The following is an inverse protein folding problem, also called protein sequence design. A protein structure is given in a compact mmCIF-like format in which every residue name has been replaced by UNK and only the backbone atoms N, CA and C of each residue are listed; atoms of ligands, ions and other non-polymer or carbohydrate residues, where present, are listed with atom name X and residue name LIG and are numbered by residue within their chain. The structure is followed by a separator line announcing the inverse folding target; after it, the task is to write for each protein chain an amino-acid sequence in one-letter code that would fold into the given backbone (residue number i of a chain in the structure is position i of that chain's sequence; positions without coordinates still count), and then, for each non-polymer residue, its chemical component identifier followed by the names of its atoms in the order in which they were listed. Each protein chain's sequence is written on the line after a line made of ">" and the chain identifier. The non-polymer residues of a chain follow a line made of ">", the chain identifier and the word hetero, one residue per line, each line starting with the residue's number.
data_IF_495067063378
#
_entry.id   IF_495067063378
#
_cell.length_a   1.000
_cell.length_b   1.000
_cell.length_c   1.000
_cell.angle_alpha   90.00
_cell.angle_beta   90.00
_cell.angle_gamma   90.00
#
_symmetry.space_group_name_H-M   'P 1'
#
loop_
_entity.id
_entity.type
_entity.pdbx_description
1 polymer ?
#
# COMPACT_ATOMS: atom_id res chain seq x y z
N UNK A 1 -7.31 -17.25 7.08
CA UNK A 1 -7.78 -17.98 6.49
C UNK A 1 -8.92 -18.09 6.03
N UNK A 2 -10.04 -18.20 7.31
CA UNK A 2 -11.62 -18.26 7.11
C UNK A 2 -11.98 -17.46 5.84
N UNK A 3 -12.14 -15.99 6.09
CA UNK A 3 -12.16 -14.97 5.42
C UNK A 3 -12.02 -14.61 3.90
N UNK A 4 -10.83 -15.38 3.55
CA UNK A 4 -10.27 -15.82 2.23
C UNK A 4 -11.25 -16.52 1.51
N UNK A 5 -11.58 -18.22 2.06
CA UNK A 5 -12.38 -19.13 1.73
C UNK A 5 -13.61 -18.48 1.83
N UNK A 6 -14.54 -17.61 2.32
CA UNK A 6 -15.69 -16.81 2.03
C UNK A 6 -15.42 -15.81 1.07
N UNK A 7 -14.42 -15.42 1.08
CA UNK A 7 -14.62 -14.39 -0.45
C UNK A 7 -14.22 -15.52 -1.56
N UNK A 8 -13.58 -16.32 -1.38
CA UNK A 8 -13.58 -17.60 -2.79
C UNK A 8 -15.09 -17.89 -2.77
N UNK A 9 -15.29 -18.45 -1.80
CA UNK A 9 -17.03 -19.28 -2.00
C UNK A 9 -17.80 -17.82 -2.58
N UNK A 10 -18.26 -16.76 -1.99
CA UNK A 10 -19.23 -16.14 -2.54
C UNK A 10 -18.90 -15.24 -3.69
N UNK A 11 -17.97 -15.60 -4.03
CA UNK A 11 -17.40 -14.99 -5.62
C UNK A 11 -17.28 -16.17 -6.70
N UNK A 12 -17.66 -17.75 -6.61
CA UNK A 12 -17.17 -18.49 -7.12
C UNK A 12 -17.49 -18.42 -8.63
N UNK A 13 -18.48 -17.76 -9.28
CA UNK A 13 -18.50 -17.64 -10.38
C UNK A 13 -17.96 -16.18 -11.17
N UNK A 14 -17.29 -15.47 -10.28
CA UNK A 14 -16.14 -14.35 -10.68
C UNK A 14 -15.01 -14.92 -10.54
N UNK A 15 -14.64 -15.75 -9.47
CA UNK A 15 -12.96 -16.17 -9.21
C UNK A 15 -12.42 -17.04 -10.15
N UNK A 16 -12.72 -17.82 -11.66
CA UNK A 16 -12.26 -17.85 -12.63
C UNK A 16 -12.19 -17.23 -13.66
N UNK A 17 -12.97 -15.77 -14.00
CA UNK A 17 -12.85 -14.61 -14.63
C UNK A 17 -11.63 -13.86 -14.03
N UNK A 18 -11.64 -13.24 -12.74
CA UNK A 18 -10.57 -12.34 -12.28
C UNK A 18 -9.14 -12.94 -11.86
N UNK A 19 -9.34 -14.60 -11.82
CA UNK A 19 -7.93 -15.29 -11.81
C UNK A 19 -7.22 -15.17 -13.87
N UNK A 20 -8.22 -15.23 -14.27
CA UNK A 20 -7.94 -15.03 -16.11
C UNK A 20 -7.33 -14.05 -16.54
N UNK A 21 -8.20 -13.27 -15.93
CA UNK A 21 -7.58 -11.77 -16.28
C UNK A 21 -6.62 -11.00 -15.62
N UNK A 22 -6.36 -11.46 -14.34
CA UNK A 22 -4.88 -11.13 -13.41
C UNK A 22 -3.95 -11.59 -14.34
N UNK A 23 -4.04 -12.88 -14.77
CA UNK A 23 -2.89 -13.87 -14.99
C UNK A 23 -2.72 -13.25 -16.37
N UNK A 24 -3.50 -12.28 -17.54
CA UNK A 24 -3.35 -12.05 -18.63
C UNK A 24 -2.76 -10.73 -18.27
N UNK A 25 -2.53 -9.87 -17.67
CA UNK A 25 -2.40 -8.68 -16.96
C UNK A 25 -1.02 -8.45 -16.60
N UNK A 26 -0.54 -9.58 -15.60
CA UNK A 26 0.61 -9.99 -15.09
C UNK A 26 1.49 -10.45 -16.37
N UNK A 27 0.98 -11.00 -16.89
CA UNK A 27 1.86 -11.93 -17.90
C UNK A 27 2.20 -10.83 -19.50
N UNK A 28 1.18 -10.05 -19.37
CA UNK A 28 1.77 -8.82 -20.78
C UNK A 28 1.69 -7.82 -20.22
N UNK A 29 2.26 -7.14 -18.90
CA UNK A 29 2.17 -5.88 -18.09
C UNK A 29 2.30 -4.70 -19.08
N UNK A 30 3.02 -4.51 -20.14
CA UNK A 30 3.47 -3.62 -20.95
C UNK A 30 2.52 -3.49 -22.16
N UNK A 31 1.16 -3.90 -22.07
CA UNK A 31 -0.39 -4.10 -23.10
C UNK A 31 -0.97 -3.07 -22.70
N UNK A 32 -0.80 -2.75 -21.37
CA UNK A 32 -2.20 -2.49 -20.59
C UNK A 32 -1.50 -1.35 -19.75
N UNK A 33 -2.05 0.31 -20.16
CA UNK A 33 -2.27 1.23 -19.00
C UNK A 33 -1.76 0.97 -17.75
N UNK A 34 -1.29 1.83 -17.33
CA UNK A 34 -1.31 1.70 -15.24
C UNK A 34 -2.77 1.97 -15.09
N UNK A 35 -3.58 2.80 -15.42
CA UNK A 35 -4.93 2.50 -14.91
C UNK A 35 -5.41 1.76 -15.22
N UNK A 36 -5.74 0.78 -16.24
CA UNK A 36 -6.23 -0.22 -16.58
C UNK A 36 -6.16 -1.38 -15.90
N UNK A 37 -4.19 -1.07 -15.47
CA UNK A 37 -4.34 -2.62 -14.56
C UNK A 37 -4.86 -1.99 -12.83
N UNK A 38 -4.79 -1.04 -12.87
CA UNK A 38 -5.22 -0.59 -11.47
C UNK A 38 -6.54 -0.80 -11.58
N UNK A 39 -7.05 -0.21 -12.36
CA UNK A 39 -8.96 -0.79 -12.54
C UNK A 39 -9.02 -1.98 -12.05
N UNK A 40 -8.48 -3.19 -13.24
CA UNK A 40 -8.16 -4.37 -12.95
C UNK A 40 -8.57 -4.78 -11.65
N UNK A 41 -6.97 -4.53 -10.76
CA UNK A 41 -6.74 -4.57 -9.83
C UNK A 41 -8.13 -4.73 -8.65
N UNK A 42 -8.80 -3.21 -8.77
CA UNK A 42 -9.61 -2.28 -7.88
C UNK A 42 -11.18 -3.13 -7.74
N UNK A 43 -11.75 -3.66 -9.05
CA UNK A 43 -12.19 -4.17 -9.30
C UNK A 43 -12.62 -5.76 -8.64
N UNK A 44 -10.94 -6.45 -9.18
CA UNK A 44 -11.22 -7.96 -7.86
C UNK A 44 -11.31 -7.49 -6.09
N UNK A 45 -10.44 -6.48 -6.30
CA UNK A 45 -10.67 -6.34 -4.65
C UNK A 45 -11.86 -5.81 -4.28
N UNK A 46 -12.65 -4.56 -4.41
CA UNK A 46 -13.88 -5.14 -4.01
C UNK A 46 -15.14 -5.71 -4.54
N UNK A 47 -14.63 -6.72 -5.40
CA UNK A 47 -15.76 -8.12 -5.52
C UNK A 47 -14.99 -8.85 -4.22
N UNK A 48 -14.00 -8.75 -3.93
CA UNK A 48 -13.16 -9.76 -2.59
C UNK A 48 -13.75 -9.36 -1.49
N UNK A 49 -13.49 -7.92 -0.94
CA UNK A 49 -14.05 -7.22 0.07
C UNK A 49 -15.60 -7.39 0.24
N UNK A 50 -16.45 -7.43 -0.72
CA UNK A 50 -17.96 -7.66 -0.43
C UNK A 50 -18.04 -9.31 0.06
N UNK A 51 -17.75 -10.01 -1.00
CA UNK A 51 -17.69 -11.72 -0.16
C UNK A 51 -17.04 -11.61 1.23
N UNK A 52 -15.87 -10.88 1.60
CA UNK A 52 -15.04 -11.12 3.14
C UNK A 52 -16.27 -10.31 4.46
N UNK A 53 -17.13 -9.79 3.72
CA UNK A 53 -17.86 -8.59 4.31
C UNK A 53 -16.81 -7.86 5.19
N UNK A 54 -16.20 -7.20 4.17
CA UNK A 54 -15.17 -5.98 4.31
C UNK A 54 -15.23 -4.66 4.07
N UNK A 55 -15.72 -4.24 5.03
CA UNK A 55 -16.31 -2.46 4.43
C UNK A 55 -14.90 -1.36 4.38
N UNK A 56 -14.66 -0.83 3.63
CA UNK A 56 -13.44 -0.05 3.55
C UNK A 56 -13.98 1.65 3.69
N UNK A 57 -13.46 2.07 4.69
CA UNK A 57 -13.91 3.48 4.56
C UNK A 57 -12.72 4.59 4.72
N UNK A 58 -12.34 5.34 3.70
CA UNK A 58 -11.51 6.36 3.19
C UNK A 58 -11.91 7.55 3.87
N UNK A 59 -10.90 8.34 4.42
CA UNK A 59 -10.78 9.60 5.04
C UNK A 59 -9.74 10.22 4.21
N UNK A 60 -10.11 11.32 3.90
CA UNK A 60 -9.32 12.40 3.25
C UNK A 60 -8.25 12.38 1.98
N UNK A 61 -9.03 11.74 1.03
CA UNK A 61 -8.90 11.77 -0.31
C UNK A 61 -8.33 12.58 -0.77
N UNK A 62 -9.02 13.95 -0.67
CA UNK A 62 -8.77 14.91 -1.02
C UNK A 62 -7.54 15.76 -1.09
N UNK A 63 -6.74 15.05 0.09
CA UNK A 63 -5.15 15.25 0.62
C UNK A 63 -4.31 14.59 -0.63
N UNK A 64 -4.80 13.95 -1.54
CA UNK A 64 -4.15 13.12 -2.09
C UNK A 64 -3.47 14.28 -3.51
N UNK A 65 -2.59 14.57 -3.73
CA UNK A 65 -1.80 15.37 -4.78
C UNK A 65 -2.77 14.89 -6.19
N UNK A 66 -2.91 15.97 -6.86
CA UNK A 66 -3.92 16.06 -8.11
C UNK A 66 -2.66 15.89 -8.72
N UNK A 67 -1.59 15.84 -8.89
CA UNK A 67 -0.41 15.53 -9.91
C UNK A 67 0.22 14.28 -9.21
N UNK A 68 0.27 13.24 -10.61
CA UNK A 68 1.30 12.57 -10.40
C UNK A 68 2.81 12.23 -9.68
N UNK A 69 3.48 11.67 -9.09
CA UNK A 69 4.78 11.76 -8.62
C UNK A 69 5.02 11.86 -7.27
N UNK A 70 4.20 11.55 -6.64
CA UNK A 70 4.18 11.68 -4.93
C UNK A 70 4.67 9.74 -4.54
N UNK A 71 4.77 9.99 -3.00
CA UNK A 71 4.53 8.74 -2.37
C UNK A 71 4.18 8.32 -1.13
N UNK A 72 3.53 7.48 -1.05
CA UNK A 72 2.68 6.90 0.14
C UNK A 72 3.65 6.17 1.23
N UNK A 73 3.53 6.63 2.83
CA UNK A 73 3.75 5.97 3.70
C UNK A 73 3.22 5.95 4.77
N UNK A 74 2.21 4.69 4.88
CA UNK A 74 1.26 3.94 5.60
C UNK A 74 2.20 3.17 6.79
N UNK A 75 1.59 3.40 8.03
CA UNK A 75 1.63 2.09 8.47
C UNK A 75 1.37 0.35 7.95
N UNK A 76 2.08 -0.51 8.84
CA UNK A 76 2.03 -1.60 8.40
C UNK A 76 1.95 -2.83 9.11
N UNK A 77 0.38 -3.17 9.12
CA UNK A 77 -0.25 -4.05 10.33
C UNK A 77 -0.04 -5.58 9.31
N UNK A 78 -0.79 -5.40 8.25
CA UNK A 78 -1.09 -7.21 7.78
C UNK A 78 -0.91 -7.03 6.19
N UNK A 79 -1.22 -8.40 5.66
CA UNK A 79 -1.22 -8.59 4.13
C UNK A 79 -2.48 -7.77 3.02
N UNK A 80 -3.29 -7.30 4.17
CA UNK A 80 -4.65 -6.79 3.56
C UNK A 80 -4.03 -5.32 3.64
N UNK A 81 -3.31 -4.87 3.74
CA UNK A 81 -3.18 -3.37 3.98
C UNK A 81 -3.29 -2.54 2.49
N UNK A 82 -1.83 -3.27 1.66
CA UNK A 82 -1.98 -2.76 -0.12
C UNK A 82 -3.36 -2.86 -0.32
N UNK A 83 -4.14 -4.14 0.03
CA UNK A 83 -5.57 -3.94 -0.73
C UNK A 83 -6.62 -3.12 -0.13
N UNK A 84 -6.77 -2.62 0.85
CA UNK A 84 -7.50 -1.32 1.69
C UNK A 84 -7.03 0.07 0.73
N UNK A 85 -5.84 -0.03 0.51
CA UNK A 85 -5.71 1.11 -0.39
C UNK A 85 -5.81 1.10 -1.51
N UNK A 86 -5.56 0.02 -2.34
CA UNK A 86 -6.14 -0.12 -3.72
C UNK A 86 -7.49 0.19 -3.73
N UNK A 87 -8.64 -0.15 -2.75
CA UNK A 87 -9.90 0.21 -2.88
C UNK A 87 -10.13 1.67 -2.48
N UNK A 88 -9.84 2.29 -1.56
CA UNK A 88 -9.85 3.48 -1.19
C UNK A 88 -9.36 4.85 -1.99
N UNK A 89 -7.97 4.15 -2.62
CA UNK A 89 -7.56 4.92 -3.43
C UNK A 89 -7.86 4.92 -4.81
N UNK A 90 -8.46 6.52 -5.56
CA UNK A 90 -8.49 6.52 -6.40
C UNK A 90 -7.56 6.81 -7.77
N UNK A 91 -6.62 6.91 -7.19
CA UNK A 91 -5.23 7.18 -8.28
C UNK A 91 -4.62 5.89 -8.47
N UNK A 92 -3.90 5.51 -9.53
CA UNK A 92 -2.66 4.51 -9.34
C UNK A 92 -1.49 4.55 -8.66
N UNK A 93 -0.98 3.68 -8.20
CA UNK A 93 0.23 3.75 -7.40
C UNK A 93 0.77 2.24 -7.35
N UNK A 94 1.99 2.07 -7.66
CA UNK A 94 3.21 1.12 -7.20
C UNK A 94 3.75 0.58 -5.87
N UNK A 95 4.39 -0.45 -5.62
CA UNK A 95 4.86 -0.68 -4.07
C UNK A 95 6.12 -1.47 -4.22
N UNK A 96 6.82 -1.21 -3.06
CA UNK A 96 7.87 -1.56 -3.45
C UNK A 96 7.44 -3.09 -2.20
N UNK A 97 7.86 -3.89 -2.11
CA UNK A 97 6.95 -5.28 -1.03
C UNK A 97 8.80 -6.18 -1.08
N UNK A 98 8.69 -6.82 -0.32
CA UNK A 98 9.22 -7.79 0.31
C UNK A 98 9.69 -9.12 -0.65
N UNK A 99 10.65 -9.95 -0.88
CA UNK A 99 10.66 -10.73 -1.59
C UNK A 99 9.93 -11.60 -1.05
N UNK A 100 9.99 -12.31 0.06
CA UNK A 100 9.13 -13.55 0.59
C UNK A 100 7.41 -13.43 0.11
N UNK A 101 7.02 -11.96 -0.60
CA UNK A 101 5.40 -12.06 -0.75
C UNK A 101 5.68 -12.36 -2.01
N UNK A 102 6.63 -11.79 -3.10
CA UNK A 102 6.62 -11.76 -4.24
C UNK A 102 6.09 -13.13 -4.68
N UNK A 103 6.53 -14.70 -3.80
CA UNK A 103 6.33 -15.81 -4.24
C UNK A 103 4.69 -16.26 -3.67
N UNK A 104 4.19 -15.60 -2.98
CA UNK A 104 2.76 -15.94 -2.42
C UNK A 104 1.54 -15.74 -3.99
N UNK A 105 0.97 -17.21 -4.42
CA UNK A 105 0.30 -17.17 -5.50
C UNK A 105 -0.64 -15.89 -5.56
N UNK A 106 -1.42 -15.30 -6.44
CA UNK A 106 -1.92 -14.45 -6.41
C UNK A 106 -1.34 -13.13 -6.06
N UNK A 107 -0.59 -12.77 -5.00
CA UNK A 107 0.06 -11.32 -4.33
C UNK A 107 1.06 -11.61 -5.77
N UNK A 108 1.85 -12.39 -5.88
CA UNK A 108 3.03 -12.05 -6.83
C UNK A 108 1.96 -11.79 -8.43
N UNK A 109 0.57 -11.83 -8.77
CA UNK A 109 0.12 -11.35 -9.87
C UNK A 109 0.22 -9.96 -9.83
N UNK A 110 -1.30 -9.85 -8.54
CA UNK A 110 -1.17 -8.29 -7.92
C UNK A 110 -0.09 -7.15 -8.34
N UNK A 111 1.23 -7.63 -7.95
CA UNK A 111 2.52 -7.45 -7.30
C UNK A 111 2.95 -6.88 -9.17
N UNK A 112 2.80 -7.77 -9.76
CA UNK A 112 3.25 -8.35 -11.59
C UNK A 112 2.32 -6.79 -11.90
N UNK A 113 1.04 -6.78 -12.06
CA UNK A 113 -0.25 -5.70 -12.14
C UNK A 113 0.42 -4.40 -12.02
N UNK A 114 1.28 -4.09 -10.93
CA UNK A 114 1.14 -2.78 -10.17
C UNK A 114 2.36 -2.62 -10.64
N UNK A 115 3.37 -3.25 -11.55
CA UNK A 115 4.87 -2.90 -11.88
C UNK A 115 5.48 -2.67 -10.47
N UNK A 116 5.24 -3.89 -9.48
CA UNK A 116 6.32 -3.45 -7.91
C UNK A 116 7.52 -3.73 -8.46
N UNK A 117 8.25 -3.09 -7.82
CA UNK A 117 9.52 -3.44 -6.96
C UNK A 117 9.64 -4.52 -5.55
N UNK A 118 10.15 -5.93 -5.86
CA UNK A 118 10.28 -6.76 -5.18
C UNK A 118 12.05 -6.66 -4.42
N UNK A 119 12.03 -5.91 -3.51
CA UNK A 119 13.22 -6.08 -2.94
C UNK A 119 13.60 -7.17 -1.55
N UNK A 120 14.66 -7.89 -2.14
CA UNK A 120 15.59 -7.63 -1.34
C UNK A 120 16.05 -7.63 0.16
N UNK A 121 16.20 -7.40 1.26
CA UNK A 121 17.23 -6.43 2.11
C UNK A 121 18.32 -6.93 2.88
N UNK A 122 18.31 -8.19 2.37
CA UNK A 122 20.26 -8.22 2.60
C UNK A 122 20.49 -8.06 1.59
N UNK A 123 20.31 -7.85 0.42
CA UNK A 123 21.51 -7.21 -0.88
C UNK A 123 21.33 -5.65 -0.93
N UNK A 124 21.96 -5.00 -0.73
CA UNK A 124 22.17 -3.64 -0.27
C UNK A 124 22.17 -3.27 -1.58
N UNK A 125 23.23 -3.60 -2.85
CA UNK A 125 23.70 -3.17 -4.25
C UNK A 125 21.76 -2.97 -4.75
N UNK A 126 21.32 -4.40 -4.59
CA UNK A 126 19.90 -4.49 -5.23
C UNK A 126 18.86 -3.46 -4.60
N UNK A 127 18.94 -3.06 -3.08
CA UNK A 127 18.20 -2.28 -2.51
C UNK A 127 18.07 -0.74 -2.88
N UNK A 128 19.70 -0.35 -3.72
CA UNK A 128 20.13 0.76 -3.61
C UNK A 128 19.89 1.18 -4.78
N UNK A 129 19.95 0.06 -5.87
CA UNK A 129 19.25 0.27 -7.24
C UNK A 129 17.79 0.42 -7.12
N UNK A 130 16.76 -0.47 -6.81
CA UNK A 130 15.91 -0.08 -6.55
C UNK A 130 15.25 1.13 -6.10
N UNK A 131 16.09 1.97 -4.92
CA UNK A 131 15.53 3.26 -4.52
C UNK A 131 16.23 4.23 -5.65
N UNK A 132 17.03 4.12 -6.73
CA UNK A 132 17.39 4.73 -7.73
C UNK A 132 16.39 4.97 -8.90
N UNK A 133 15.90 3.41 -9.31
CA UNK A 133 15.06 3.21 -10.35
C UNK A 133 13.44 3.84 -9.36
N UNK A 134 12.99 3.72 -8.44
CA UNK A 134 11.46 4.33 -7.20
C UNK A 134 11.69 5.88 -7.92
N UNK A 135 12.96 6.75 -6.88
CA UNK A 135 13.21 7.71 -7.33
C UNK A 135 12.92 8.26 -8.92
N UNK A 136 13.62 7.89 -10.24
CA UNK A 136 13.48 7.97 -11.38
C UNK A 136 12.21 8.02 -11.85
N UNK A 137 11.42 7.07 -11.19
CA UNK A 137 9.71 6.80 -12.02
C UNK A 137 9.08 7.66 -11.16
N UNK A 138 9.85 8.12 -9.86
CA UNK A 138 8.21 9.35 -9.21
C UNK A 138 8.65 10.44 -9.76
N UNK A 139 10.00 10.96 -10.34
CA UNK A 139 10.16 12.36 -11.15
C UNK A 139 9.17 12.22 -12.17
N UNK A 140 9.15 10.99 -13.17
CA UNK A 140 8.60 10.79 -14.36
C UNK A 140 6.82 10.49 -13.56
N UNK A 141 6.52 11.02 -13.20
CA UNK A 141 5.07 11.18 -12.55
C UNK A 141 4.54 10.00 -12.22
N UNK A 142 5.04 8.62 -11.60
CA UNK A 142 4.78 7.60 -10.84
C UNK A 142 4.39 7.45 -9.56
N UNK A 143 2.99 6.88 -9.08
CA UNK A 143 2.84 7.21 -7.81
C UNK A 143 3.71 5.97 -6.99
N UNK A 144 4.30 5.84 -5.61
CA UNK A 144 4.62 4.37 -5.00
C UNK A 144 4.01 4.67 -3.52
N UNK A 145 4.12 3.45 -3.12
CA UNK A 145 3.93 3.32 -1.39
C UNK A 145 5.24 2.61 -1.14
N UNK A 146 5.54 2.87 0.10
CA UNK A 146 6.83 2.30 0.94
C UNK A 146 6.31 1.94 2.18
N UNK A 147 6.66 0.59 2.73
CA UNK A 147 5.73 0.48 4.32
C UNK A 147 7.47 1.06 5.15
N UNK A 148 7.36 2.38 6.25
CA UNK A 148 8.91 2.74 6.05
C UNK A 148 8.89 1.91 7.43
N UNK A 149 7.87 0.71 8.31
CA UNK A 149 8.58 0.45 9.01
C UNK A 149 9.31 -0.90 8.75
N UNK A 150 9.44 -1.09 7.53
CA UNK A 150 10.11 -2.23 7.19
C UNK A 150 9.47 -3.93 7.28
N UNK A 151 8.91 -4.03 8.27
CA UNK A 151 7.91 -4.93 8.69
C UNK A 151 6.65 -4.99 9.30
N UNK A 152 5.89 -5.82 9.31
CA UNK A 152 4.67 -5.81 9.74
C UNK A 152 4.87 -5.61 11.47
N UNK A 153 3.68 -4.45 12.12
CA UNK A 153 4.09 -4.38 13.44
C UNK A 153 3.36 -5.47 14.11
N UNK A 154 2.46 -6.12 14.12
CA UNK A 154 1.80 -7.44 14.66
C UNK A 154 1.54 -7.01 16.06
N UNK A 155 1.06 -5.57 16.48
CA UNK A 155 1.04 -5.33 17.31
C UNK A 155 -0.53 -4.62 17.36
N UNK A 156 -1.45 -4.99 16.99
CA UNK A 156 -3.09 -3.92 16.12
C UNK A 156 -2.64 -2.84 15.39
N UNK A 157 -2.96 -1.58 15.97
CA UNK A 157 -3.22 -0.15 15.52
C UNK A 157 -2.15 0.48 15.85
N UNK A 158 -0.73 -0.43 16.31
CA UNK A 158 0.60 0.34 16.91
C UNK A 158 1.59 -0.22 15.71
N UNK A 159 1.82 1.03 15.27
CA UNK A 159 2.79 1.19 14.28
C UNK A 159 4.08 0.71 15.14
N UNK A 160 5.74 0.48 14.32
CA UNK A 160 6.69 0.57 14.55
C UNK A 160 7.47 1.39 14.02
N UNK A 161 9.15 1.64 14.20
CA UNK A 161 9.36 2.76 14.29
C UNK A 161 9.80 2.88 12.42
N UNK A 162 9.56 4.41 12.09
CA UNK A 162 9.94 4.62 10.38
C UNK A 162 11.43 4.89 10.35
N UNK A 163 11.59 3.75 9.34
CA UNK A 163 12.90 3.99 8.75
C UNK A 163 13.66 5.03 7.94
N UNK A 164 14.46 6.22 8.23
CA UNK A 164 14.92 7.31 7.79
C UNK A 164 15.46 6.83 6.43
N UNK A 165 15.59 5.52 5.86
CA UNK A 165 15.77 4.83 5.14
C UNK A 165 15.49 4.80 3.56
N UNK A 166 13.79 4.65 4.52
CA UNK A 166 12.65 4.42 3.11
C UNK A 166 12.18 5.65 2.60
N UNK A 167 12.79 7.01 3.26
CA UNK A 167 12.20 8.37 2.81
C UNK A 167 13.47 8.77 1.75
N UNK A 168 14.53 8.01 1.47
CA UNK A 168 15.48 8.57 0.56
C UNK A 168 15.53 8.66 -1.25
N UNK A 169 14.32 7.58 -1.72
CA UNK A 169 13.53 7.78 -2.46
C UNK A 169 12.86 9.14 -2.52
N UNK A 170 11.64 9.44 -2.13
CA UNK A 170 11.11 11.05 -1.72
C UNK A 170 11.73 11.90 -1.83
N UNK A 171 13.08 12.18 -0.95
CA UNK A 171 13.71 13.07 -0.68
C UNK A 171 15.06 13.49 -1.72
N UNK A 172 15.15 12.44 -2.61
CA UNK A 172 15.96 12.46 -4.00
C UNK A 172 15.55 12.78 -4.85
N UNK A 173 13.93 12.23 -4.76
CA UNK A 173 13.20 12.45 -6.17
C UNK A 173 12.18 14.34 -5.62
N UNK A 174 12.48 14.64 -4.69
CA UNK A 174 11.62 15.96 -3.92
C UNK A 174 10.11 15.84 -4.08
N UNK A 175 9.66 14.90 -4.10
CA UNK A 175 8.48 14.93 -4.36
C UNK A 175 7.58 14.73 -3.31
N UNK A 176 5.42 15.33 -2.67
CA UNK A 176 4.76 15.21 -1.84
C UNK A 176 5.08 13.96 -1.46
N UNK A 177 5.18 13.79 -0.28
CA UNK A 177 5.09 12.42 0.71
C UNK A 177 4.06 12.82 1.43
N UNK A 178 3.09 11.74 1.50
CA UNK A 178 1.77 11.41 2.24
C UNK A 178 1.72 10.20 3.01
N UNK A 179 1.36 10.47 4.45
CA UNK A 179 1.27 9.84 5.46
C UNK A 179 -0.10 9.59 4.68
N UNK A 180 0.02 8.06 5.25
CA UNK A 180 -1.21 7.17 5.63
C UNK A 180 -1.56 6.39 7.15
N UNK A 181 -2.64 6.57 7.46
CA UNK A 181 -2.92 5.85 8.41
C UNK A 181 -3.90 4.75 8.31
N UNK A 182 -3.73 3.67 8.22
CA UNK A 182 -4.65 2.40 8.33
C UNK A 182 -4.93 1.87 10.05
N UNK A 183 -6.32 1.76 9.61
CA UNK A 183 -6.76 1.16 11.11
C UNK A 183 -7.46 -0.45 10.76
N UNK A 184 -7.43 -1.13 11.97
CA UNK A 184 -7.78 -1.98 11.88
C UNK A 184 -7.52 -3.30 10.62
N UNK A 185 -6.51 -3.09 9.68
CA UNK A 185 -6.55 -3.91 8.57
C UNK A 185 -6.01 -4.91 8.65
N UNK A 186 -5.21 -4.81 9.84
CA UNK A 186 -4.74 -6.72 10.44
C UNK A 186 -5.61 -7.33 10.52
N UNK A 187 -7.05 -6.91 10.87
CA UNK A 187 -8.29 -7.92 11.22
C UNK A 187 -8.70 -9.02 10.43
N UNK A 188 -8.93 -8.23 8.58
CA UNK A 188 -9.09 -8.77 7.84
C UNK A 188 -8.62 -10.14 7.45
N UNK A 189 -7.61 -10.97 7.79
CA UNK A 189 -6.49 -11.92 7.40
C UNK A 189 -6.13 -12.31 9.16
N UNK A 190 -5.55 -11.37 9.60
CA UNK A 190 -5.02 -12.09 11.05
C UNK A 190 -5.59 -12.25 12.18
N UNK A 191 -6.72 -12.19 12.00
CA UNK A 191 -7.85 -12.43 13.45
C UNK A 191 -8.41 -13.82 13.23
N UNK A 192 -8.68 -14.27 12.36
CA UNK A 192 -9.03 -15.71 11.85
C UNK A 192 -10.86 -15.59 12.42
N UNK A 193 -11.57 -14.16 12.11
CA UNK A 193 -13.08 -13.89 12.12
C UNK A 193 -13.42 -13.61 10.47
N UNK A 194 -14.79 -14.28 10.74
CA UNK A 194 -15.56 -13.67 9.22
C UNK A 194 -17.08 -12.48 9.54
N UNK A 195 -16.87 -12.11 10.81
CA UNK A 195 -17.80 -11.15 11.16
C UNK A 195 -17.34 -9.70 10.37
N UNK A 196 -18.79 -9.04 9.84
CA UNK A 196 -18.63 -7.63 9.20
C UNK A 196 -17.21 -7.15 9.70
N UNK A 197 -16.15 -6.53 8.73
CA UNK A 197 -15.61 -5.90 9.37
C UNK A 197 -15.23 -4.28 8.51
N UNK A 198 -15.15 -3.44 9.15
CA UNK A 198 -15.10 -2.03 9.13
C UNK A 198 -13.12 -2.04 9.39
N UNK A 199 -12.69 -1.58 8.22
CA UNK A 199 -11.60 -1.16 8.24
C UNK A 199 -11.44 0.28 7.91
N UNK A 200 -10.05 1.49 8.48
CA UNK A 200 -10.37 2.80 8.20
C UNK A 200 -9.00 2.43 7.30
N UNK A 201 -8.85 3.67 6.24
CA UNK A 201 -7.78 4.09 5.38
C UNK A 201 -7.82 5.99 5.05
N UNK A 202 -7.18 6.62 6.24
CA UNK A 202 -6.74 8.27 6.14
C UNK A 202 -5.25 8.12 5.65
N UNK A 203 -5.97 9.33 4.65
CA UNK A 203 -4.83 10.12 3.29
C UNK A 203 -5.00 11.00 4.46
N UNK A 204 -3.35 11.66 4.92
CA UNK A 204 -3.36 12.71 5.62
C UNK A 204 -2.66 13.77 4.69
N UNK A 205 -2.76 15.17 5.20
CA UNK A 205 -2.13 15.99 4.50
C UNK A 205 -0.85 15.89 4.00
N UNK A 206 -0.02 16.02 2.71
CA UNK A 206 0.83 15.65 2.15
C UNK A 206 2.18 16.63 3.11
N UNK A 207 3.34 16.49 2.85
CA UNK A 207 4.35 16.90 3.06
C UNK A 207 5.03 17.06 1.69
N UNK A 208 5.08 18.76 1.12
CA UNK A 208 5.95 18.86 0.35
C UNK A 208 7.41 19.54 0.55
N UNK A 209 7.96 19.09 -0.47
CA UNK A 209 9.14 19.76 -0.80
C UNK A 209 9.79 20.42 0.19
N UNK A 210 9.24 21.85 -0.11
CA UNK A 210 9.85 23.17 0.90
C UNK A 210 9.48 22.94 2.28
N UNK A 211 8.78 22.02 2.69
CA UNK A 211 8.33 21.69 4.13
C UNK A 211 9.69 20.64 4.98
N UNK A 212 10.73 20.29 4.08
CA UNK A 212 10.88 18.94 4.11
C UNK A 212 12.72 19.33 3.26
N UNK A 213 12.94 19.81 3.15
CA UNK A 213 14.20 20.01 2.52
C UNK A 213 15.18 20.49 3.15
N UNK A 214 15.39 20.90 4.01
CA UNK A 214 16.54 21.06 5.49
C UNK A 214 16.41 19.86 6.67
N UNK A 215 14.79 18.87 6.16
CA UNK A 215 15.48 17.94 7.24
C UNK A 215 16.19 16.88 7.14
N UNK A 216 16.70 16.03 8.11
CA UNK A 216 16.69 14.54 7.92
C UNK A 216 16.28 13.48 7.95
N UNK A 217 16.59 12.31 6.54
CA UNK A 217 15.17 11.27 6.47
C UNK A 217 15.15 10.57 7.71
N UNK A 218 15.59 10.84 9.18
CA UNK A 218 15.36 10.55 9.96
C UNK A 218 14.02 11.09 10.82
N UNK A 219 14.23 12.77 10.18
CA UNK A 219 13.51 13.57 11.10
C UNK A 219 12.02 13.75 10.08
N UNK A 220 12.28 13.04 9.08
CA UNK A 220 10.74 13.17 7.98
C UNK A 220 10.05 12.06 8.47
N UNK A 221 10.99 10.91 8.89
CA UNK A 221 10.28 9.71 9.04
C UNK A 221 9.32 9.57 10.74
N UNK A 222 10.39 10.53 11.50
CA UNK A 222 9.53 10.55 13.16
C UNK A 222 8.34 11.42 12.41
N UNK A 223 8.65 12.30 12.24
CA UNK A 223 7.32 13.64 11.36
C UNK A 223 6.18 12.61 10.80
N UNK A 224 6.48 11.71 9.82
CA UNK A 224 5.38 11.03 8.70
C UNK A 224 5.07 10.39 10.16
N UNK A 225 5.66 9.49 11.05
CA UNK A 225 5.01 8.36 12.20
C UNK A 225 4.08 8.99 13.21
N UNK A 226 4.40 10.40 13.81
CA UNK A 226 3.77 11.04 14.52
C UNK A 226 2.38 11.40 14.12
N UNK A 227 2.04 11.75 12.58
CA UNK A 227 1.41 12.04 12.11
C UNK A 227 0.43 10.74 12.28
N UNK A 228 0.84 9.65 11.40
CA UNK A 228 -0.23 8.47 11.72
C UNK A 228 -0.39 8.03 12.88
N UNK A 229 0.37 8.09 13.73
CA UNK A 229 0.41 7.78 15.39
C UNK A 229 -0.93 8.61 15.90
N UNK A 230 -1.07 9.80 15.71
CA UNK A 230 -2.48 10.63 16.08
C UNK A 230 -3.14 10.69 15.46
N UNK A 231 -3.49 10.24 14.28
CA UNK A 231 -4.76 9.49 13.25
C UNK A 231 -5.04 8.65 14.13
N UNK A 232 -4.22 7.28 14.39
CA UNK A 232 -4.74 6.49 15.07
C UNK A 232 -5.42 5.97 15.94
N UNK A 233 -4.87 7.35 17.05
CA UNK A 233 -5.46 7.73 18.85
C UNK A 233 -6.57 8.11 18.27
N UNK A 234 -6.91 9.25 17.25
CA UNK A 234 -7.68 9.77 17.33
C UNK A 234 -9.21 9.10 17.02
N UNK A 235 -9.03 8.12 15.54
CA UNK A 235 -10.18 7.33 15.44
C UNK A 235 -9.92 5.86 15.45
N UNK A 236 -9.25 5.14 15.60
CA UNK A 236 -8.55 3.52 15.69
C UNK A 236 -8.71 3.24 17.40
N UNK A 237 -8.86 3.99 18.27
CA UNK A 237 -8.84 3.53 19.85
C UNK A 237 -7.04 3.02 20.13
N UNK A 238 -6.68 3.77 21.03
CA UNK A 238 -5.60 3.10 21.25
C UNK A 238 -5.86 2.31 22.36
N UNK A 239 -5.78 1.28 22.62
CA UNK A 239 -5.91 0.37 23.74
C UNK A 239 -4.49 0.61 24.71
#
# INVERSE_FOLDING_TARGET
>A
MKRIIMMVLKNLFFVPWGWFMLNRYAKNVDNYTEGERYALLKKIDQRANKGGNITVQSYGVENIPNENGFMFYPNHQGLYDVLAIVDACPTPFSVVAKKEVGNVPFLRQVFACMKAYIMDREDIRQSMQIILNVTREVKEGRNYLIFAEGTRSKNGNHPLEFKGGSFKAATKARCPIVPVALIDTYKAFDTGSIEPLTVQVHFLKPMYYEEYKDMKTTEIASEVKRRVEETIKEYGGWD
#
